data_IF_563392299822
#
_entry.id   IF_563392299822
#
_cell.length_a   1.000
_cell.length_b   1.000
_cell.length_c   1.000
_cell.angle_alpha   90.00
_cell.angle_beta   90.00
_cell.angle_gamma   90.00
#
_symmetry.space_group_name_H-M   'P 1'
#
loop_
_entity.id
_entity.type
_entity.pdbx_description
1 polymer ?
#
# COMPACT_ATOMS: atom_id res chain seq x y z
N UNK A 1 15.09 6.75 -7.72
CA UNK A 1 15.64 5.15 -8.29
C UNK A 1 13.95 5.33 -9.05
N UNK A 2 13.96 4.61 -9.88
CA UNK A 2 12.19 4.34 -10.66
C UNK A 2 11.94 3.38 -9.81
N UNK A 3 11.02 4.00 -9.57
CA UNK A 3 9.58 3.22 -8.53
C UNK A 3 8.75 1.79 -9.38
N UNK A 4 8.29 1.11 -8.02
CA UNK A 4 8.08 -0.29 -8.73
C UNK A 4 6.45 -0.79 -7.90
N UNK A 5 5.79 -1.69 -8.28
CA UNK A 5 4.66 -1.82 -7.56
C UNK A 5 5.01 -2.58 -6.17
N UNK A 6 4.50 -2.78 -5.65
CA UNK A 6 4.47 -3.41 -4.23
C UNK A 6 2.97 -3.91 -4.17
N UNK A 7 2.70 -5.19 -3.77
CA UNK A 7 1.56 -5.64 -2.96
C UNK A 7 2.18 -5.96 -1.44
N UNK A 8 1.64 -5.39 -0.49
CA UNK A 8 1.98 -5.18 0.66
C UNK A 8 0.52 -6.13 1.71
N UNK A 9 1.04 -6.87 2.59
CA UNK A 9 0.40 -7.76 3.21
C UNK A 9 0.32 -7.15 4.66
N UNK A 10 -0.48 -6.68 5.20
CA UNK A 10 -0.07 -6.03 7.05
C UNK A 10 -1.24 -7.27 7.61
N UNK A 11 -0.74 -7.63 9.06
CA UNK A 11 -1.26 -7.74 9.92
C UNK A 11 -1.26 -6.93 11.38
N UNK A 12 -2.56 -6.86 12.03
CA UNK A 12 -2.36 -5.80 12.94
C UNK A 12 -1.02 -7.02 13.86
N UNK A 13 -0.13 -6.03 15.32
CA UNK A 13 0.65 -6.91 16.12
C UNK A 13 -0.54 -7.32 17.33
N UNK A 14 -1.74 -6.48 17.75
CA UNK A 14 -2.66 -7.02 18.29
C UNK A 14 -4.03 -6.38 17.99
N UNK A 15 -5.30 -6.58 18.85
CA UNK A 15 -6.35 -6.14 18.39
C UNK A 15 -6.54 -4.48 18.79
N UNK A 16 -5.90 -4.46 19.89
CA UNK A 16 -5.96 -3.02 20.71
C UNK A 16 -5.03 -1.91 19.20
N UNK A 17 -4.32 -2.67 18.92
CA UNK A 17 -3.52 -2.33 17.74
C UNK A 17 -4.22 -1.62 16.28
N UNK A 18 -5.33 -2.79 16.06
CA UNK A 18 -6.08 -2.96 15.16
C UNK A 18 -7.13 -1.86 15.38
N UNK A 19 -7.41 -1.62 16.76
CA UNK A 19 -8.85 -0.61 17.15
C UNK A 19 -8.04 0.94 17.29
N UNK A 20 -7.27 1.02 17.48
CA UNK A 20 -6.26 2.36 17.37
C UNK A 20 -6.43 2.14 15.46
N UNK A 21 -5.71 1.88 14.73
CA UNK A 21 -5.97 1.85 13.31
C UNK A 21 -7.17 2.09 12.88
N UNK A 22 -8.13 1.32 13.10
CA UNK A 22 -9.49 1.51 12.75
C UNK A 22 -9.89 2.87 13.40
N UNK A 23 -9.83 3.36 14.76
CA UNK A 23 -10.24 4.41 15.24
C UNK A 23 -9.91 5.81 14.88
N UNK A 24 -8.45 5.50 14.44
CA UNK A 24 -7.77 7.05 13.55
C UNK A 24 -8.10 6.93 11.89
N UNK A 25 -8.89 5.92 11.41
CA UNK A 25 -8.98 6.05 10.02
C UNK A 25 -10.37 5.80 9.76
N UNK A 26 -11.50 5.62 10.65
CA UNK A 26 -12.80 5.31 10.32
C UNK A 26 -13.67 6.53 9.79
N UNK A 27 -12.94 8.06 10.37
CA UNK A 27 -13.48 9.62 9.94
C UNK A 27 -12.49 10.12 8.91
N UNK A 28 -12.03 9.34 8.22
CA UNK A 28 -10.89 10.20 6.91
C UNK A 28 -12.03 9.39 5.88
N UNK A 29 -11.41 10.39 4.66
CA UNK A 29 -11.96 10.47 3.28
C UNK A 29 -11.02 9.74 2.87
N UNK A 30 -11.28 8.71 1.57
CA UNK A 30 -10.48 8.31 1.00
C UNK A 30 -9.26 8.97 0.36
N UNK A 31 -9.41 10.25 -0.13
CA UNK A 31 -8.61 11.49 -0.17
C UNK A 31 -7.72 11.42 0.75
N UNK A 32 -7.72 11.69 2.58
CA UNK A 32 -7.45 11.69 3.29
C UNK A 32 -6.19 10.71 3.39
N UNK A 33 -6.90 9.37 3.23
CA UNK A 33 -5.59 8.28 3.81
C UNK A 33 -4.85 8.19 2.52
N UNK A 34 -4.94 8.64 1.29
CA UNK A 34 -4.08 8.37 0.21
C UNK A 34 -3.52 9.72 0.36
N UNK A 35 -3.29 10.83 0.53
CA UNK A 35 -3.04 11.77 0.88
C UNK A 35 -2.07 11.74 2.16
N UNK A 36 -2.48 11.02 3.07
CA UNK A 36 -1.66 11.09 4.47
C UNK A 36 -0.58 9.87 4.27
N UNK A 37 -0.13 8.98 3.26
CA UNK A 37 0.87 8.05 2.78
C UNK A 37 1.82 8.15 1.94
N UNK A 38 1.35 9.52 1.35
CA UNK A 38 2.16 9.80 0.12
C UNK A 38 3.36 10.58 0.29
N UNK A 39 4.29 10.07 0.26
CA UNK A 39 5.79 10.78 0.15
C UNK A 39 6.32 11.32 -1.41
N UNK A 40 7.47 11.45 -1.36
CA UNK A 40 8.47 11.57 -2.55
C UNK A 40 8.46 10.52 -3.10
N UNK A 41 8.91 9.46 -2.23
CA UNK A 41 9.29 8.18 -2.87
C UNK A 41 8.61 7.09 -2.94
N UNK A 42 7.45 7.22 -2.17
CA UNK A 42 6.36 5.67 -2.19
C UNK A 42 4.66 6.55 -1.86
N UNK A 43 3.71 5.86 -2.69
CA UNK A 43 2.12 6.18 -2.15
C UNK A 43 1.87 4.86 -2.79
N UNK A 44 0.69 4.90 -1.55
CA UNK A 44 -0.28 3.68 -1.57
C UNK A 44 -1.67 3.91 -2.65
N UNK A 45 -1.83 3.02 -3.54
CA UNK A 45 -2.57 2.99 -4.86
C UNK A 45 -3.80 2.56 -4.52
N UNK A 46 -3.84 1.21 -2.92
CA UNK A 46 -5.49 0.57 -3.12
C UNK A 46 -4.90 -0.13 -1.73
N UNK A 47 -6.54 0.14 -1.49
CA UNK A 47 -6.81 -0.59 0.10
C UNK A 47 -7.61 -1.64 0.04
N UNK A 48 -7.20 -2.86 0.41
CA UNK A 48 -8.10 -3.82 0.95
C UNK A 48 -8.02 -4.73 2.09
N UNK A 49 -9.72 -4.43 2.72
CA UNK A 49 -9.84 -4.85 3.80
C UNK A 49 -11.03 -5.26 4.02
N UNK A 50 -10.81 -6.55 5.21
CA UNK A 50 -11.79 -7.67 5.07
C UNK A 50 -12.49 -7.14 6.52
N UNK A 51 -13.42 -8.24 7.08
CA UNK A 51 -13.59 -8.25 8.95
C UNK A 51 -12.06 -9.13 9.55
N UNK A 52 -11.16 -9.83 8.56
CA UNK A 52 -10.12 -10.46 9.39
C UNK A 52 -8.86 -9.43 10.01
N UNK A 53 -7.92 -10.63 10.72
CA UNK A 53 -6.96 -9.18 10.92
C UNK A 53 -5.68 -9.07 10.37
N UNK A 54 -6.33 -9.42 8.88
CA UNK A 54 -5.12 -8.98 7.78
C UNK A 54 -5.73 -7.87 6.60
N UNK A 55 -5.15 -7.46 5.85
CA UNK A 55 -5.17 -6.35 4.73
C UNK A 55 -3.77 -6.19 3.78
N UNK A 56 -4.42 -5.99 2.63
CA UNK A 56 -3.65 -5.49 1.58
C UNK A 56 -3.04 -4.26 1.03
N UNK A 57 -2.66 -3.67 0.80
CA UNK A 57 -1.90 -2.80 0.19
C UNK A 57 -1.41 -2.38 -0.93
N UNK A 58 -1.93 -1.92 -2.75
CA UNK A 58 -0.94 -1.64 -3.60
C UNK A 58 -0.27 -0.53 -3.04
N UNK A 59 1.09 -0.64 -3.08
CA UNK A 59 1.93 0.53 -3.09
C UNK A 59 3.13 0.76 -4.51
N UNK A 60 2.71 2.02 -4.71
CA UNK A 60 3.99 2.51 -5.82
C UNK A 60 5.08 2.68 -5.15
N UNK A 61 6.49 2.51 -5.34
CA UNK A 61 7.55 2.76 -3.93
C UNK A 61 8.78 2.73 -4.88
N UNK A 62 9.76 3.41 -4.40
CA UNK A 62 11.39 2.84 -4.84
C UNK A 62 12.12 1.89 -4.49
N UNK A 63 11.93 1.64 -2.75
CA UNK A 63 12.35 0.78 -2.26
C UNK A 63 10.99 0.06 -0.92
N UNK A 64 11.38 -0.67 -0.33
CA UNK A 64 10.36 -1.70 0.71
C UNK A 64 10.84 -0.71 1.61
N UNK A 65 11.98 -0.25 2.25
CA UNK A 65 12.30 1.13 3.28
C UNK A 65 11.37 2.27 3.08
N UNK A 66 11.19 2.38 2.06
CA UNK A 66 10.40 3.75 1.67
C UNK A 66 8.34 3.71 2.05
N UNK A 67 8.29 2.19 1.83
CA UNK A 67 6.52 1.82 2.54
C UNK A 67 6.91 1.96 3.88
N UNK A 68 7.69 1.78 4.83
CA UNK A 68 8.40 1.62 6.34
C UNK A 68 8.39 3.11 6.12
N UNK A 69 8.99 3.61 5.84
CA UNK A 69 9.35 5.21 5.85
C UNK A 69 7.51 6.30 5.71
N UNK A 70 7.17 5.58 4.95
CA UNK A 70 5.34 6.66 4.49
C UNK A 70 4.71 6.12 5.70
N UNK A 71 4.60 5.09 6.38
CA UNK A 71 3.62 4.19 7.18
C UNK A 71 4.18 4.34 8.82
N UNK A 72 6.02 5.11 8.93
CA UNK A 72 6.10 5.54 10.18
C UNK A 72 5.73 7.01 10.13
N UNK A 73 5.98 7.73 9.05
CA UNK A 73 5.30 9.15 8.76
C UNK A 73 3.94 8.92 9.28
N UNK A 74 3.15 7.98 9.12
CA UNK A 74 1.82 8.20 9.16
C UNK A 74 1.11 7.52 11.18
N UNK A 75 2.60 6.93 11.28
CA UNK A 75 2.31 7.04 12.59
C UNK A 75 1.41 4.89 12.68
N UNK A 76 1.41 4.39 11.85
CA UNK A 76 1.13 2.84 11.65
C UNK A 76 1.70 1.67 11.17
N UNK A 77 2.82 2.06 11.26
CA UNK A 77 4.33 1.11 11.13
C UNK A 77 4.17 0.28 12.78
N UNK A 78 4.42 1.27 13.23
CA UNK A 78 4.14 -0.06 14.91
C UNK A 78 3.11 -0.26 15.19
N UNK A 79 2.06 -0.68 14.56
CA UNK A 79 0.38 -1.02 14.63
C UNK A 79 0.33 -2.31 13.85
N UNK A 80 1.37 -2.68 13.63
CA UNK A 80 1.13 -3.78 12.19
C UNK A 80 2.42 -4.43 11.83
N UNK A 81 2.75 -5.62 11.21
CA UNK A 81 3.82 -6.35 10.61
C UNK A 81 3.32 -6.01 8.90
N UNK A 82 4.42 -5.72 8.61
CA UNK A 82 4.20 -5.67 6.92
C UNK A 82 5.48 -6.28 6.07
N UNK A 83 4.80 -7.12 5.48
CA UNK A 83 5.18 -7.88 3.94
C UNK A 83 5.25 -7.34 2.59
N UNK A 84 5.94 -6.65 2.51
CA UNK A 84 5.81 -5.95 1.02
C UNK A 84 6.53 -6.89 0.38
N UNK A 85 6.16 -7.36 -1.25
CA UNK A 85 6.56 -8.13 -2.22
C UNK A 85 5.91 -7.29 -3.72
N UNK A 86 7.64 -7.03 -3.72
CA UNK A 86 7.56 -6.49 -5.31
C UNK A 86 7.16 -7.15 -6.62
N UNK A 87 5.95 -6.36 -7.18
CA UNK A 87 5.17 -7.06 -8.52
C UNK A 87 5.31 -6.64 -10.01
N UNK A 88 5.84 -7.46 -10.67
CA UNK A 88 6.25 -7.34 -12.08
C UNK A 88 5.49 -6.39 -12.92
N UNK A 89 3.59 -7.04 -12.65
CA UNK A 89 2.56 -6.30 -13.26
C UNK A 89 1.96 -6.17 -12.34
N UNK A 90 0.91 -5.00 -13.31
CA UNK A 90 -0.21 -4.44 -12.20
C UNK A 90 -1.12 -4.68 -13.13
N UNK A 91 -2.34 -4.55 -13.39
CA UNK A 91 -3.34 -4.47 -14.26
C UNK A 91 -4.63 -4.64 -13.53
N UNK A 92 -5.22 -3.40 -14.36
CA UNK A 92 -6.71 -2.76 -13.95
C UNK A 92 -7.88 -2.27 -14.67
N UNK A 93 -9.11 -3.17 -14.39
CA UNK A 93 -10.10 -2.50 -15.52
C UNK A 93 -10.81 -0.44 -15.34
N UNK A 94 -10.44 -0.37 -14.88
CA UNK A 94 -9.81 1.26 -14.73
C UNK A 94 -9.21 1.84 -15.78
N UNK A 95 -7.85 1.45 -15.75
CA UNK A 95 -6.78 1.47 -16.91
C UNK A 95 -6.46 0.99 -17.75
N UNK A 96 -7.69 0.72 -18.69
CA UNK A 96 -7.45 -0.01 -19.90
C UNK A 96 -6.27 0.34 -20.84
N UNK A 97 -5.69 -0.39 -21.23
CA UNK A 97 -4.32 0.60 -22.76
C UNK A 97 -4.32 -0.69 -23.47
N UNK A 98 -4.91 -1.56 -24.18
CA UNK A 98 -5.08 -2.47 -24.73
C UNK A 98 -3.90 -3.07 -24.98
N UNK A 99 -2.87 -3.17 -23.86
CA UNK A 99 -0.98 -3.40 -23.86
C UNK A 99 -1.41 -4.81 -23.65
N UNK A 100 -0.87 -6.04 -24.18
CA UNK A 100 -0.46 -7.62 -23.70
C UNK A 100 0.92 -7.23 -22.35
N UNK A 101 0.09 -8.10 -21.27
CA UNK A 101 0.66 -8.23 -20.39
C UNK A 101 2.51 -8.79 -20.52
N UNK A 102 2.92 -9.05 -21.83
CA UNK A 102 3.90 -8.95 -22.46
C UNK A 102 5.02 -7.61 -22.48
N UNK A 103 4.09 -6.59 -22.89
CA UNK A 103 4.41 -4.99 -22.92
C UNK A 103 4.62 -4.50 -21.90
N UNK A 104 4.11 -5.02 -20.55
CA UNK A 104 4.00 -4.56 -19.06
C UNK A 104 5.62 -4.83 -18.61
N UNK A 105 5.66 -6.34 -18.89
CA UNK A 105 6.64 -6.65 -18.23
C UNK A 105 7.66 -6.66 -19.45
N UNK A 106 8.09 -6.18 -20.42
CA UNK A 106 9.40 -5.42 -20.86
C UNK A 106 9.65 -4.35 -20.93
N UNK A 107 8.80 -3.68 -20.17
CA UNK A 107 9.53 -1.72 -19.72
C UNK A 107 10.28 -1.77 -18.96
N UNK A 108 11.15 -0.83 -19.37
CA UNK A 108 12.39 -0.75 -18.51
C UNK A 108 11.83 -0.57 -16.93
#
# INVERSE_FOLDING_TARGET
>A
MTRKHFMCTHTFVSQEAAKQFLDATLELTDRQIFEGLKTDRAEMLAHWRGEEEFFFCHWYAETDDDIFAALEGAGFNSLMHTLPNEMQLFLSAETLTDKTTRDYLNQP
#
